data_IF_057836491855
#
_entry.id   IF_057836491855
#
_cell.length_a   1.000
_cell.length_b   1.000
_cell.length_c   1.000
_cell.angle_alpha   90.00
_cell.angle_beta   90.00
_cell.angle_gamma   90.00
#
_symmetry.space_group_name_H-M   'P 1'
#
loop_
_entity.id
_entity.type
_entity.pdbx_description
1 polymer ?
#
# COMPACT_ATOMS: atom_id res chain seq x y z
N UNK A 1 -2.34 -9.62 9.57
CA UNK A 1 -1.14 -9.17 8.96
C UNK A 1 -1.80 -8.78 7.36
N UNK A 2 -2.42 -9.11 6.48
CA UNK A 2 -2.35 -8.15 5.27
C UNK A 2 -3.03 -6.70 5.31
N UNK A 3 -3.95 -6.60 6.47
CA UNK A 3 -4.57 -5.22 6.53
C UNK A 3 -3.64 -4.39 6.85
N UNK A 4 -2.48 -4.55 7.49
CA UNK A 4 -1.04 -3.61 7.82
C UNK A 4 -0.19 -3.66 6.98
N UNK A 5 -0.01 -4.99 6.09
CA UNK A 5 0.54 -4.51 4.58
C UNK A 5 0.01 -3.33 3.86
N UNK A 6 -1.32 -3.62 3.44
CA UNK A 6 -1.99 -2.63 2.68
C UNK A 6 -1.88 -1.48 3.01
N UNK A 7 -2.01 -1.57 4.24
CA UNK A 7 -2.15 0.16 5.38
C UNK A 7 -0.87 1.03 4.76
N UNK A 8 0.68 0.26 5.29
CA UNK A 8 1.67 0.22 5.11
C UNK A 8 2.05 0.73 3.04
N UNK A 9 1.35 0.04 1.81
CA UNK A 9 1.63 0.14 0.83
C UNK A 9 0.65 1.56 0.84
N UNK A 10 -0.54 1.99 0.90
CA UNK A 10 -1.23 3.02 0.62
C UNK A 10 -0.81 4.51 1.30
N UNK A 11 -0.57 4.16 2.32
CA UNK A 11 1.03 5.40 3.21
C UNK A 11 2.17 5.87 2.68
N UNK A 12 2.65 4.68 2.07
CA UNK A 12 3.77 4.79 0.94
C UNK A 12 3.70 5.62 -0.89
N UNK A 13 2.38 5.83 -0.84
CA UNK A 13 1.92 6.32 -2.04
C UNK A 13 1.17 7.23 -1.60
N UNK A 14 1.08 7.46 -0.33
CA UNK A 14 0.43 9.25 0.14
C UNK A 14 1.42 9.76 0.17
N UNK A 15 2.66 9.52 1.02
CA UNK A 15 3.67 10.25 1.31
C UNK A 15 4.65 10.29 -0.04
N UNK A 16 4.65 9.45 -1.31
CA UNK A 16 5.35 9.91 -2.46
C UNK A 16 4.70 10.99 -2.97
N UNK A 17 2.94 11.06 -2.91
CA UNK A 17 2.50 12.12 -3.27
C UNK A 17 2.55 13.53 -3.14
N UNK A 18 2.76 13.43 -0.94
CA UNK A 18 2.90 14.73 -1.06
C UNK A 18 4.02 15.24 -1.36
N UNK A 19 5.18 14.51 -1.35
CA UNK A 19 6.63 14.82 -1.63
C UNK A 19 6.83 15.35 -3.21
N UNK A 20 6.20 14.61 -3.87
CA UNK A 20 5.51 14.85 -5.15
C UNK A 20 5.06 16.48 -5.72
N UNK A 21 4.19 16.84 -4.92
CA UNK A 21 3.37 17.92 -4.85
C UNK A 21 4.30 18.85 -4.24
N UNK A 22 5.19 18.78 -3.41
CA UNK A 22 6.06 19.70 -2.81
C UNK A 22 7.23 19.84 -3.63
N UNK A 23 7.84 19.28 -3.94
CA UNK A 23 9.11 18.80 -4.51
C UNK A 23 8.87 19.60 -6.47
N UNK A 24 7.87 19.46 -7.19
CA UNK A 24 7.32 19.72 -8.41
C UNK A 24 6.46 20.52 -8.74
N UNK A 25 5.50 21.22 -7.90
CA UNK A 25 4.76 22.19 -7.43
C UNK A 25 4.80 23.26 -5.80
N UNK A 26 5.74 23.54 -5.83
CA UNK A 26 5.94 24.46 -4.38
C UNK A 26 5.02 25.62 -4.11
N UNK A 27 4.55 26.29 -5.19
CA UNK A 27 3.63 27.35 -5.21
C UNK A 27 2.46 27.12 -5.20
N UNK A 28 2.22 25.90 -5.83
CA UNK A 28 0.58 25.40 -5.35
C UNK A 28 0.54 24.21 -4.07
N UNK A 29 1.38 24.32 -3.67
CA UNK A 29 1.89 22.92 -2.45
C UNK A 29 0.89 23.53 -1.37
N UNK A 30 0.69 25.02 -0.87
CA UNK A 30 -0.09 25.26 0.21
C UNK A 30 -1.73 25.23 0.42
N UNK A 31 -1.71 25.24 -0.93
CA UNK A 31 -3.56 25.01 -1.78
C UNK A 31 -4.01 23.94 -1.23
N UNK A 32 -3.08 23.03 -2.00
CA UNK A 32 -3.45 21.76 -2.16
C UNK A 32 -3.14 20.56 -1.39
N UNK A 33 -2.03 20.54 -0.41
CA UNK A 33 -1.82 19.74 0.86
C UNK A 33 -1.84 20.87 2.42
N UNK A 34 -3.17 20.98 2.32
CA UNK A 34 -3.30 21.07 3.86
C UNK A 34 -3.12 19.94 4.42
N UNK A 35 -3.14 20.65 6.25
CA UNK A 35 -3.07 19.64 7.06
C UNK A 35 -4.19 18.56 7.40
N UNK A 36 -5.44 19.04 7.02
CA UNK A 36 -6.95 18.79 6.76
C UNK A 36 -6.52 17.53 5.63
N UNK A 37 -6.14 17.93 4.26
CA UNK A 37 -5.98 17.24 3.08
C UNK A 37 -5.10 15.78 3.67
N UNK A 38 -3.94 16.03 4.03
CA UNK A 38 -2.94 14.79 4.44
C UNK A 38 -4.02 14.03 5.45
N UNK A 39 -4.49 14.84 6.30
CA UNK A 39 -5.37 13.43 6.96
C UNK A 39 -6.68 12.87 6.60
N UNK A 40 -6.99 13.49 5.60
CA UNK A 40 -8.10 12.52 4.66
C UNK A 40 -7.77 11.63 3.92
N UNK A 41 -6.38 12.00 3.03
CA UNK A 41 -5.35 10.98 2.65
C UNK A 41 -5.33 9.99 3.51
N UNK A 42 -4.56 10.16 4.76
CA UNK A 42 -3.84 9.23 5.52
C UNK A 42 -5.56 8.29 5.93
N UNK A 43 -6.56 8.83 6.45
CA UNK A 43 -7.41 8.43 6.83
C UNK A 43 -8.22 7.40 5.62
N UNK A 44 -8.31 7.87 4.32
CA UNK A 44 -8.88 6.88 3.36
C UNK A 44 -8.10 5.82 3.07
N UNK A 45 -6.45 6.28 3.22
CA UNK A 45 -5.80 4.91 2.99
C UNK A 45 -5.69 3.87 3.85
N UNK A 46 -6.30 4.08 5.44
CA UNK A 46 -6.15 3.15 6.56
C UNK A 46 -8.01 2.50 6.59
N UNK A 47 -8.63 3.59 5.80
CA UNK A 47 -9.77 2.76 5.34
C UNK A 47 -10.00 1.62 4.49
N UNK A 48 -9.46 2.17 3.71
CA UNK A 48 -9.16 1.16 2.36
C UNK A 48 -8.75 -0.36 2.90
N UNK A 49 -7.42 0.16 3.17
CA UNK A 49 -6.64 -1.16 3.89
C UNK A 49 -7.35 -1.92 4.86
N UNK A 50 -8.43 -1.18 5.77
CA UNK A 50 -9.07 -2.07 6.30
C UNK A 50 -10.32 -2.93 6.16
N UNK A 51 -10.70 -2.02 4.78
CA UNK A 51 -11.91 -2.47 4.31
C UNK A 51 -11.42 -3.40 2.83
N UNK A 52 -10.40 -3.66 2.62
CA UNK A 52 -9.81 -4.52 1.25
C UNK A 52 -9.96 -6.04 1.53
N UNK A 53 -9.59 -6.61 2.56
CA UNK A 53 -9.45 -7.70 2.96
C UNK A 53 -10.96 -8.21 3.88
N UNK A 54 -12.08 -7.20 4.01
CA UNK A 54 -13.07 -7.80 4.52
C UNK A 54 -14.26 -8.80 3.69
N UNK A 55 -14.30 -8.59 2.34
CA UNK A 55 -14.88 -9.59 1.80
C UNK A 55 -14.26 -10.88 1.56
N UNK A 56 -12.96 -11.30 1.73
CA UNK A 56 -11.98 -12.49 1.69
C UNK A 56 -12.06 -12.75 2.88
N UNK A 57 -12.41 -12.57 4.22
CA UNK A 57 -12.50 -12.92 5.44
C UNK A 57 -14.50 -13.41 5.37
N UNK A 58 -15.21 -12.34 5.15
CA UNK A 58 -16.54 -13.23 5.17
C UNK A 58 -16.65 -14.24 4.15
N UNK A 59 -16.00 -14.62 3.19
CA UNK A 59 -16.49 -15.28 1.94
C UNK A 59 -15.80 -16.55 3.22
N UNK A 60 -14.39 -16.77 3.81
CA UNK A 60 -13.85 -17.88 4.24
C UNK A 60 -14.52 -18.53 5.51
N UNK A 61 -15.27 -17.41 5.75
CA UNK A 61 -16.36 -17.71 7.53
C UNK A 61 -17.86 -18.42 6.33
N UNK A 62 -18.31 -18.19 5.41
CA UNK A 62 -19.05 -18.92 5.04
C UNK A 62 -18.76 -20.55 4.21
N UNK A 63 -17.59 -20.63 3.99
CA UNK A 63 -17.56 -22.10 3.81
C UNK A 63 -17.35 -22.98 4.88
N UNK A 64 -17.56 -24.51 4.15
CA UNK A 64 -18.36 -25.63 4.92
C UNK A 64 -16.79 -25.98 5.14
N UNK A 65 -16.49 -26.43 6.77
CA UNK A 65 -15.59 -27.31 7.19
C UNK A 65 -16.22 -28.38 7.72
N UNK A 66 -15.30 -29.83 7.22
CA UNK A 66 -15.75 -31.22 7.93
C UNK A 66 -15.16 -31.17 9.35
N UNK A 67 -16.28 -31.53 10.38
CA UNK A 67 -15.90 -31.86 11.52
C UNK A 67 -14.80 -32.22 11.85
N UNK A 68 -13.45 -32.35 11.34
CA UNK A 68 -12.14 -33.14 12.50
C UNK A 68 -11.02 -31.78 11.74
N UNK A 69 -11.41 -30.80 11.95
CA UNK A 69 -9.83 -30.09 12.08
C UNK A 69 -9.86 -28.89 13.14
N UNK A 70 -9.12 -29.80 14.30
CA UNK A 70 -8.79 -28.65 15.67
C UNK A 70 -7.94 -27.45 14.71
N UNK A 71 -8.25 -26.33 14.45
CA UNK A 71 -7.42 -25.12 14.28
C UNK A 71 -7.73 -24.19 15.38
N UNK A 72 -5.98 -24.55 15.95
CA UNK A 72 -5.94 -23.64 16.91
C UNK A 72 -5.28 -21.95 17.04
N UNK A 73 -5.19 -21.88 15.62
CA UNK A 73 -4.73 -20.19 15.49
C UNK A 73 -5.58 -20.28 14.60
N UNK A 74 -6.97 -19.79 14.35
CA UNK A 74 -7.96 -19.53 13.29
C UNK A 74 -7.37 -17.82 12.46
N UNK A 75 -6.80 -17.27 13.37
CA UNK A 75 -6.26 -15.49 12.55
C UNK A 75 -5.22 -15.47 12.24
N UNK A 76 -4.40 -16.26 12.48
CA UNK A 76 -2.79 -16.43 11.72
C UNK A 76 -2.58 -16.82 10.22
N UNK A 77 -2.99 -17.42 9.34
CA UNK A 77 -2.83 -18.67 8.24
C UNK A 77 -4.10 -18.71 7.55
N UNK A 78 -4.36 -17.53 6.33
CA UNK A 78 -5.34 -17.63 5.97
C UNK A 78 -5.74 -18.82 4.49
N UNK A 79 -4.12 -19.21 4.72
CA UNK A 79 -3.46 -20.44 3.35
C UNK A 79 -4.37 -21.97 4.18
N UNK A 80 -3.80 -21.96 5.34
CA UNK A 80 -4.21 -23.21 6.17
C UNK A 80 -6.12 -23.12 6.24
N UNK A 81 -6.58 -22.08 6.64
CA UNK A 81 -8.14 -22.43 6.51
C UNK A 81 -8.73 -22.57 5.33
N UNK A 82 -8.07 -22.01 4.35
CA UNK A 82 -8.50 -22.18 2.68
C UNK A 82 -8.26 -23.66 2.25
N UNK A 83 -6.76 -24.75 2.72
CA UNK A 83 -6.53 -25.69 2.62
C UNK A 83 -7.67 -26.95 3.08
N UNK A 84 -7.89 -26.15 4.04
CA UNK A 84 -8.97 -27.52 5.24
C UNK A 84 -10.55 -27.45 4.87
N UNK A 85 -10.74 -25.87 3.87
CA UNK A 85 -12.21 -26.15 3.19
C UNK A 85 -12.87 -27.36 2.67
N UNK A 86 -13.54 -27.97 2.58
CA UNK A 86 -14.53 -28.84 1.64
C UNK A 86 -15.25 -28.36 0.96
N UNK A 87 -14.90 -26.68 0.16
CA UNK A 87 -15.54 -26.36 -0.16
C UNK A 87 -14.81 -26.05 -1.98
N UNK A 88 -14.75 -25.82 -3.44
CA UNK A 88 -14.30 -25.30 -4.06
C UNK A 88 -13.23 -24.29 -3.64
N UNK A 89 -11.85 -24.23 -4.26
CA UNK A 89 -10.88 -23.38 -3.39
C UNK A 89 -10.34 -22.13 -4.63
N UNK A 90 -10.90 -22.44 -5.96
CA UNK A 90 -10.75 -21.45 -6.47
C UNK A 90 -10.98 -20.21 -7.11
N UNK A 91 -12.39 -19.88 -6.20
CA UNK A 91 -12.78 -18.25 -6.21
C UNK A 91 -11.93 -17.42 -5.27
N UNK A 92 -11.76 -18.52 -3.94
CA UNK A 92 -10.54 -17.41 -2.63
C UNK A 92 -9.36 -17.29 -3.41
N UNK A 93 -8.84 -18.37 -4.14
CA UNK A 93 -7.43 -18.37 -4.75
C UNK A 93 -7.51 -17.19 -5.69
N UNK A 94 -8.10 -17.49 -6.99
CA UNK A 94 -8.89 -16.17 -7.55
C UNK A 94 -8.76 -14.49 -6.54
N UNK A 95 -9.35 -14.71 -6.11
CA UNK A 95 -9.49 -13.02 -5.45
C UNK A 95 -8.15 -12.52 -4.50
N UNK A 96 -7.58 -13.52 -3.53
CA UNK A 96 -6.30 -13.60 -3.06
C UNK A 96 -5.20 -12.96 -3.68
N UNK A 97 -4.96 -13.76 -5.27
CA UNK A 97 -4.29 -13.13 -6.43
C UNK A 97 -4.81 -11.92 -6.96
N UNK A 98 -6.10 -11.53 -6.87
CA UNK A 98 -6.55 -10.45 -7.33
C UNK A 98 -6.07 -9.15 -6.20
N UNK A 99 -5.93 -9.20 -4.73
CA UNK A 99 -5.81 -8.69 -3.53
C UNK A 99 -4.08 -8.32 -3.94
N UNK A 100 -3.35 -9.42 -4.16
CA UNK A 100 -1.91 -9.19 -4.28
C UNK A 100 -1.74 -8.36 -5.63
N UNK A 101 -2.38 -8.58 -6.56
CA UNK A 101 -1.67 -7.63 -7.77
C UNK A 101 -2.43 -6.42 -7.52
N UNK A 102 -3.20 -6.25 -6.79
CA UNK A 102 -3.88 -4.64 -6.50
C UNK A 102 -3.25 -4.07 -5.48
N UNK A 103 -2.64 -4.66 -4.62
CA UNK A 103 -1.72 -4.15 -3.73
C UNK A 103 -0.18 -3.93 -3.59
N UNK A 104 0.59 -4.84 -4.72
CA UNK A 104 1.32 -4.81 -5.49
C UNK A 104 1.30 -3.55 -6.55
N UNK A 105 1.28 -4.33 -8.25
CA UNK A 105 0.90 -3.59 -9.11
C UNK A 105 0.30 -2.03 -9.03
N UNK A 106 -0.84 -1.50 -7.90
CA UNK A 106 -1.04 0.14 -8.20
C UNK A 106 0.16 0.55 -7.16
N UNK A 107 0.21 0.30 -5.81
CA UNK A 107 1.33 1.25 -5.39
C UNK A 107 2.90 1.41 -6.22
N UNK A 108 3.39 0.30 -6.37
CA UNK A 108 4.68 0.38 -6.66
C UNK A 108 4.77 1.16 -8.01
N UNK A 109 4.25 1.67 -9.06
CA UNK A 109 4.42 2.20 -10.34
C UNK A 109 3.94 3.75 -9.65
N UNK A 110 3.39 3.68 -9.16
CA UNK A 110 2.56 5.48 -8.21
C UNK A 110 3.98 5.72 -7.98
N UNK A 111 4.76 5.36 -6.79
CA UNK A 111 5.34 5.87 -5.96
C UNK A 111 6.89 5.51 -6.63
N UNK A 112 7.07 4.79 -8.15
CA UNK A 112 8.55 4.84 -9.10
C UNK A 112 8.18 6.20 -9.84
N UNK A 113 6.89 6.50 -10.01
CA UNK A 113 6.80 7.28 -11.33
C UNK A 113 6.94 8.77 -10.70
N UNK A 114 6.29 8.74 -9.32
CA UNK A 114 6.99 9.76 -8.51
C UNK A 114 8.10 10.75 -8.11
N UNK A 115 8.79 9.48 -8.10
CA UNK A 115 10.10 9.28 -7.77
C UNK A 115 10.97 9.42 -8.92
N UNK A 116 10.83 9.33 -10.27
CA UNK A 116 11.41 9.48 -11.42
C UNK A 116 11.11 11.09 -11.72
N UNK A 117 10.02 11.31 -11.60
CA UNK A 117 9.27 13.03 -11.57
C UNK A 117 10.47 14.10 -10.71
N UNK A 118 10.19 13.61 -9.38
CA UNK A 118 11.11 13.82 -8.20
C UNK A 118 12.87 14.19 -8.59
N UNK A 119 12.90 13.01 -9.04
CA UNK A 119 14.74 13.36 -9.80
C UNK A 119 14.92 13.91 -10.87
N UNK A 120 13.60 13.54 -11.97
CA UNK A 120 14.08 14.59 -13.02
C UNK A 120 14.06 16.06 -12.46
N UNK A 121 13.31 16.56 -11.78
CA UNK A 121 13.21 17.46 -11.53
C UNK A 121 14.39 18.55 -10.69
N UNK A 122 14.88 17.08 -9.53
CA UNK A 122 16.01 17.34 -9.17
C UNK A 122 17.12 17.85 -9.74
N UNK A 123 17.35 16.68 -10.72
CA UNK A 123 18.75 16.60 -11.50
C UNK A 123 18.40 18.43 -12.64
N UNK A 124 17.16 19.00 -12.83
CA UNK A 124 17.38 20.50 -13.07
C UNK A 124 17.54 21.76 -11.82
N UNK A 125 17.98 21.38 -10.81
CA UNK A 125 18.29 22.17 -10.20
C UNK A 125 19.91 22.29 -10.26
N UNK A 126 20.14 23.68 -10.65
CA UNK A 126 21.78 24.14 -10.26
C UNK A 126 22.60 23.78 -9.37
N UNK A 127 21.79 24.22 -8.10
CA UNK A 127 22.29 23.98 -6.44
C UNK A 127 22.76 22.77 -6.07
N UNK A 128 24.03 22.29 -5.46
CA UNK A 128 24.28 21.62 -5.16
C UNK A 128 23.54 21.64 -3.44
N UNK A 129 23.46 22.22 -2.82
CA UNK A 129 22.32 21.66 -1.87
C UNK A 129 21.35 21.28 -1.75
N UNK A 130 20.34 22.41 -2.87
CA UNK A 130 19.27 21.90 -3.28
C UNK A 130 19.00 20.33 -3.81
N UNK A 131 20.33 19.80 -4.39
CA UNK A 131 20.39 18.59 -4.77
C UNK A 131 20.68 17.42 -3.58
N UNK A 132 21.28 17.60 -2.47
CA UNK A 132 22.00 16.65 -1.65
C UNK A 132 20.29 16.99 -0.38
N UNK A 133 19.92 18.60 -0.03
CA UNK A 133 18.68 17.88 0.32
C UNK A 133 17.39 17.25 0.06
N UNK A 134 16.93 17.23 -1.53
CA UNK A 134 16.33 15.97 -2.20
C UNK A 134 16.51 14.75 -2.02
N UNK A 135 17.78 14.54 -1.98
CA UNK A 135 18.10 13.01 -2.16
C UNK A 135 18.50 12.57 -0.77
N UNK A 136 18.42 13.24 0.12
CA UNK A 136 18.35 13.18 1.87
C UNK A 136 17.24 12.76 2.08
N UNK A 137 15.98 13.66 1.44
CA UNK A 137 14.91 13.28 2.11
C UNK A 137 14.36 11.67 1.37
N UNK A 138 14.60 11.45 0.04
CA UNK A 138 14.00 10.36 -1.40
C UNK A 138 14.57 9.23 -0.58
N UNK A 139 15.84 9.44 -0.51
CA UNK A 139 16.78 7.72 -0.05
C UNK A 139 15.92 7.26 0.71
N UNK A 140 15.30 7.30 1.99
CA UNK A 140 14.58 6.51 3.06
C UNK A 140 13.69 5.74 2.93
N UNK A 141 12.62 6.82 1.77
CA UNK A 141 11.48 6.26 1.28
C UNK A 141 11.80 4.95 0.19
N UNK A 142 12.71 5.32 -0.86
CA UNK A 142 12.89 4.56 -2.04
C UNK A 142 13.34 3.28 -1.17
N UNK A 143 13.91 3.07 -0.22
CA UNK A 143 14.82 2.08 0.87
C UNK A 143 13.47 1.37 1.61
N UNK A 144 12.43 1.98 1.90
CA UNK A 144 11.35 1.17 2.39
C UNK A 144 10.70 0.73 1.28
N UNK A 145 10.52 1.54 -0.01
CA UNK A 145 9.69 0.92 -0.92
C UNK A 145 10.58 -0.27 -1.58
N UNK A 146 11.49 -0.22 -1.58
CA UNK A 146 12.31 -1.45 -2.33
C UNK A 146 12.81 -2.73 -1.11
N UNK A 147 12.18 -2.79 -0.41
CA UNK A 147 12.04 -3.66 0.74
C UNK A 147 10.46 -4.54 0.79
N UNK A 148 10.05 -3.56 0.25
CA UNK A 148 8.31 -3.88 0.04
C UNK A 148 8.30 -5.38 -0.96
#
# INVERSE_FOLDING_TARGET
FQSFTCSEAFILVVMAYDRYVAICRPLHYPVHMTPQTNAALAASAWLIALLLPIPAVVKISQMAYNNSVHIHHCFCDHLALVQASCSDKTPQTLMGFCIAMVVSFLPLPLVLLSYARILASVLQISSREGRSKAFSTCSSHLLVVGTY
#
